data_IF_005203553055
#
_entry.id   IF_005203553055
#
_cell.length_a   1.000
_cell.length_b   1.000
_cell.length_c   1.000
_cell.angle_alpha   90.00
_cell.angle_beta   90.00
_cell.angle_gamma   90.00
#
_symmetry.space_group_name_H-M   'P 1'
#
loop_
_entity.id
_entity.type
_entity.pdbx_description
1 polymer ?
#
# COMPACT_ATOMS: atom_id res chain seq x y z
N UNK A 1 2.83 -25.21 29.95
CA UNK A 1 4.00 -25.05 29.81
C UNK A 1 4.42 -23.55 28.89
N UNK A 2 4.98 -22.44 29.01
CA UNK A 2 4.70 -21.07 28.39
C UNK A 2 5.35 -21.26 27.52
N UNK A 3 4.86 -20.72 26.63
CA UNK A 3 5.28 -20.04 25.13
C UNK A 3 5.34 -18.92 25.28
N UNK A 4 7.11 -18.68 25.49
CA UNK A 4 7.59 -17.32 25.63
C UNK A 4 7.02 -16.69 23.62
N UNK A 5 6.12 -15.86 23.74
CA UNK A 5 5.95 -15.26 22.23
C UNK A 5 7.05 -13.92 22.22
N UNK A 6 8.05 -14.88 21.47
CA UNK A 6 8.84 -13.24 21.02
C UNK A 6 8.37 -12.19 20.07
N UNK A 7 8.24 -11.01 20.75
CA UNK A 7 7.60 -10.30 19.99
C UNK A 7 8.73 -9.11 19.30
N UNK A 8 8.67 -9.71 17.95
CA UNK A 8 9.12 -8.96 17.42
C UNK A 8 8.32 -7.72 17.20
N UNK A 9 9.02 -6.54 18.08
CA UNK A 9 8.75 -5.31 18.06
C UNK A 9 9.08 -4.99 16.37
N UNK A 10 8.34 -4.26 16.14
CA UNK A 10 8.56 -3.00 14.47
C UNK A 10 9.27 -2.17 15.73
N UNK A 11 10.90 -1.99 15.44
CA UNK A 11 11.32 -0.89 16.21
C UNK A 11 11.28 0.30 15.03
N UNK A 12 10.16 1.17 15.51
CA UNK A 12 10.55 2.82 14.82
C UNK A 12 11.92 2.98 15.55
N UNK A 13 12.85 2.60 14.87
CA UNK A 13 14.14 3.51 14.72
C UNK A 13 13.79 5.03 14.63
N UNK A 14 13.37 5.66 15.73
CA UNK A 14 13.43 7.00 15.56
C UNK A 14 14.80 7.42 15.79
N UNK A 15 15.40 7.71 14.61
CA UNK A 15 16.74 8.03 14.60
C UNK A 15 16.87 9.45 15.53
N UNK A 16 17.22 9.33 17.27
CA UNK A 16 17.42 10.88 17.68
C UNK A 16 18.95 10.87 17.39
N UNK A 17 19.32 11.36 16.32
CA UNK A 17 20.28 12.35 16.14
C UNK A 17 20.13 13.85 16.73
N UNK A 18 20.98 14.38 17.43
CA UNK A 18 20.98 15.74 17.24
C UNK A 18 20.80 16.80 16.66
N UNK A 19 20.28 18.05 17.14
CA UNK A 19 20.16 19.12 16.29
C UNK A 19 21.03 19.43 15.23
N UNK A 20 20.59 18.94 13.92
CA UNK A 20 21.46 19.32 13.26
C UNK A 20 20.64 18.18 12.28
N UNK A 21 20.04 18.74 11.00
CA UNK A 21 19.53 18.12 9.91
C UNK A 21 18.09 17.94 10.31
N UNK A 22 16.82 18.85 10.05
CA UNK A 22 15.71 17.67 9.83
C UNK A 22 15.93 16.88 8.52
N UNK A 23 15.82 15.74 8.84
CA UNK A 23 15.33 14.81 7.80
C UNK A 23 14.19 14.89 7.28
N UNK A 24 13.74 15.61 6.19
CA UNK A 24 12.70 15.69 5.48
C UNK A 24 12.55 14.10 5.20
N UNK A 25 11.24 14.23 5.57
CA UNK A 25 10.39 12.58 4.93
C UNK A 25 10.75 12.89 3.59
N UNK A 26 10.80 12.05 2.50
CA UNK A 26 11.20 12.28 1.06
C UNK A 26 9.64 13.46 0.61
N UNK A 27 10.61 14.37 0.04
CA UNK A 27 9.39 15.48 -0.45
C UNK A 27 8.37 14.88 -1.52
N UNK A 28 8.98 14.24 -2.19
CA UNK A 28 7.81 12.84 -2.66
C UNK A 28 8.13 11.60 -2.30
N UNK A 29 7.04 11.20 -1.23
CA UNK A 29 7.13 9.87 -0.92
C UNK A 29 6.92 8.65 -2.26
N UNK A 30 7.66 7.54 -1.86
CA UNK A 30 7.61 6.51 -2.90
C UNK A 30 6.80 6.00 -3.15
N UNK A 31 5.45 5.64 -4.46
CA UNK A 31 4.60 4.93 -4.42
C UNK A 31 4.67 3.51 -3.60
N UNK A 32 6.16 2.75 -4.13
CA UNK A 32 6.33 1.64 -3.06
C UNK A 32 6.21 1.81 -1.74
N UNK A 33 6.68 3.04 -1.04
CA UNK A 33 6.32 3.16 0.19
C UNK A 33 5.17 3.34 0.82
N UNK A 34 4.40 4.28 -0.41
CA UNK A 34 2.74 4.50 0.10
C UNK A 34 2.00 3.08 0.15
N UNK A 35 2.15 2.08 -0.85
CA UNK A 35 1.82 0.93 -0.54
C UNK A 35 2.22 0.18 0.39
N UNK A 36 3.04 0.29 0.73
CA UNK A 36 3.44 -0.80 2.22
C UNK A 36 2.84 -0.17 3.44
N UNK A 37 2.49 1.26 3.35
CA UNK A 37 2.53 1.90 4.77
C UNK A 37 0.67 1.64 4.46
N UNK A 38 -0.51 1.95 3.43
CA UNK A 38 -1.27 1.34 3.37
C UNK A 38 -1.77 -0.15 3.83
N UNK A 39 -1.20 -0.93 3.26
CA UNK A 39 -1.06 -2.29 3.94
C UNK A 39 -0.83 -2.44 5.51
N UNK A 40 -0.15 -1.58 5.80
CA UNK A 40 -0.13 -1.72 7.49
C UNK A 40 -1.17 -1.29 7.97
N UNK A 41 -1.33 -0.21 7.71
CA UNK A 41 -2.89 0.58 8.12
C UNK A 41 -4.08 -0.50 8.02
N UNK A 42 -3.91 -1.25 7.05
CA UNK A 42 -5.09 -1.94 6.76
C UNK A 42 -5.25 -2.67 7.49
N UNK A 43 -4.10 -3.43 7.63
CA UNK A 43 -4.12 -4.60 8.75
C UNK A 43 -4.54 -4.19 10.19
N UNK A 44 -3.73 -3.14 10.48
CA UNK A 44 -4.25 -2.56 11.91
C UNK A 44 -5.53 -2.33 12.04
N UNK A 45 -6.35 -1.71 11.17
CA UNK A 45 -7.71 -1.64 11.00
C UNK A 45 -8.36 -2.30 11.23
N UNK A 46 -7.94 -4.35 10.82
CA UNK A 46 -8.64 -5.15 10.95
C UNK A 46 -8.90 -5.91 12.22
N UNK A 47 -9.72 -5.40 12.96
CA UNK A 47 -10.09 -5.42 14.77
C UNK A 47 -10.02 -6.39 15.78
N UNK A 48 -8.25 -6.45 15.40
CA UNK A 48 -7.32 -7.38 15.91
C UNK A 48 -7.33 -9.08 15.50
N UNK A 49 -8.18 -9.13 14.16
CA UNK A 49 -8.07 -10.32 13.85
C UNK A 49 -7.10 -10.76 12.70
N UNK A 50 -6.05 -10.02 12.54
CA UNK A 50 -4.58 -10.37 12.16
C UNK A 50 -3.72 -10.27 13.19
N UNK A 51 -3.66 -12.32 13.60
CA UNK A 51 -2.64 -12.27 14.35
C UNK A 51 -1.13 -12.53 13.78
N UNK A 52 -0.58 -11.95 12.74
CA UNK A 52 0.52 -11.93 12.24
C UNK A 52 0.32 -11.25 10.86
N UNK A 53 1.74 -10.13 10.53
CA UNK A 53 1.69 -9.29 9.35
C UNK A 53 2.98 -9.15 8.97
N UNK A 54 3.95 -9.93 7.44
CA UNK A 54 4.86 -9.83 7.24
C UNK A 54 4.92 -8.90 5.38
N UNK A 55 5.17 -7.82 5.73
CA UNK A 55 5.12 -7.27 4.47
C UNK A 55 6.92 -7.89 3.63
N UNK A 56 6.24 -8.64 2.47
CA UNK A 56 8.09 -8.98 1.79
C UNK A 56 8.11 -8.36 0.57
N UNK A 57 7.46 -7.25 -0.21
CA UNK A 57 7.85 -6.78 -1.11
C UNK A 57 6.86 -5.87 -1.84
N UNK A 58 7.44 -4.75 -2.42
CA UNK A 58 6.17 -4.05 -3.66
C UNK A 58 7.32 -3.89 -5.11
N UNK A 59 6.59 -3.78 -6.13
CA UNK A 59 6.80 -3.46 -7.15
C UNK A 59 6.26 -2.90 -8.64
N UNK A 60 6.50 -1.90 -9.01
CA UNK A 60 5.61 -1.11 -9.97
C UNK A 60 5.28 -2.04 -10.95
N UNK A 61 4.09 -2.29 -11.52
CA UNK A 61 3.56 -2.83 -12.47
C UNK A 61 3.84 -2.04 -13.87
N UNK A 62 4.94 -1.93 -14.57
CA UNK A 62 4.78 -0.99 -15.78
C UNK A 62 3.74 -1.28 -16.46
N UNK A 63 3.45 -1.98 -17.18
CA UNK A 63 2.70 -2.83 -18.25
C UNK A 63 1.32 -2.20 -17.68
N UNK A 64 0.71 -2.68 -16.18
CA UNK A 64 -0.43 -2.38 -16.24
C UNK A 64 -0.69 -1.11 -15.55
N UNK A 65 0.21 -0.39 -15.49
CA UNK A 65 0.34 1.20 -14.89
C UNK A 65 0.14 2.13 -16.38
N UNK A 66 0.54 1.37 -17.36
CA UNK A 66 0.21 1.94 -18.69
C UNK A 66 -1.17 1.75 -19.04
N UNK A 67 -1.60 0.02 -18.88
CA UNK A 67 -2.92 0.08 -19.41
C UNK A 67 -3.97 0.70 -18.62
N UNK A 68 -4.03 0.74 -17.20
CA UNK A 68 -5.09 1.80 -16.70
C UNK A 68 -5.02 2.84 -16.84
N UNK A 69 -3.48 4.08 -17.41
CA UNK A 69 -4.02 4.90 -17.54
C UNK A 69 -4.32 5.25 -18.97
N UNK A 70 -4.60 4.58 -19.85
CA UNK A 70 -5.02 4.61 -21.30
C UNK A 70 -6.67 4.21 -21.08
N UNK A 71 -6.73 3.37 -20.54
CA UNK A 71 -7.99 3.06 -19.48
C UNK A 71 -9.06 4.03 -19.33
N UNK A 72 -8.67 4.78 -18.23
CA UNK A 72 -9.03 6.26 -17.73
C UNK A 72 -9.26 7.17 -18.61
N UNK A 73 -8.23 7.72 -19.41
CA UNK A 73 -7.67 8.40 -20.52
C UNK A 73 -9.07 8.97 -21.26
N UNK A 74 -9.54 10.22 -20.83
CA UNK A 74 -11.06 10.59 -21.84
C UNK A 74 -11.92 9.84 -21.68
N UNK A 75 -12.27 8.95 -20.41
CA UNK A 75 -12.95 8.16 -20.64
C UNK A 75 -13.85 8.75 -19.57
N UNK A 76 -15.37 8.50 -19.51
CA UNK A 76 -16.84 8.89 -19.19
C UNK A 76 -16.47 8.44 -17.33
N UNK A 77 -16.10 7.91 -17.31
CA UNK A 77 -15.85 7.34 -15.93
C UNK A 77 -15.12 8.15 -15.26
N UNK A 78 -13.66 8.55 -15.99
CA UNK A 78 -12.96 9.78 -15.29
C UNK A 78 -13.84 10.82 -14.95
N UNK A 79 -14.33 10.95 -16.29
CA UNK A 79 -14.99 12.64 -15.93
C UNK A 79 -16.54 12.67 -14.69
N UNK A 80 -17.24 11.34 -14.89
CA UNK A 80 -18.02 11.11 -13.76
C UNK A 80 -17.34 11.22 -11.92
N UNK A 81 -16.04 10.98 -12.21
CA UNK A 81 -15.34 10.82 -11.15
C UNK A 81 -15.00 11.95 -10.82
N UNK A 82 -14.78 13.36 -11.59
CA UNK A 82 -14.23 14.44 -11.26
C UNK A 82 -12.52 14.21 -11.34
N UNK A 83 -11.98 13.34 -12.17
CA UNK A 83 -10.69 13.04 -12.12
C UNK A 83 -9.95 14.41 -12.94
N UNK A 84 -8.69 14.58 -12.44
CA UNK A 84 -8.09 15.73 -13.39
C UNK A 84 -7.17 14.64 -14.26
N UNK A 85 -7.08 15.48 -14.95
CA UNK A 85 -5.64 15.07 -16.43
C UNK A 85 -4.53 14.73 -15.18
N UNK A 86 -3.68 15.36 -14.82
CA UNK A 86 -3.19 14.93 -13.44
C UNK A 86 -3.06 13.46 -12.40
N UNK A 87 -4.36 13.10 -12.22
CA UNK A 87 -4.77 12.32 -11.54
C UNK A 87 -4.47 11.34 -12.72
N UNK A 88 -5.02 11.17 -13.86
CA UNK A 88 -5.00 10.23 -15.04
C UNK A 88 -3.15 9.93 -14.90
N UNK A 89 -2.61 10.87 -15.45
CA UNK A 89 -1.04 11.14 -15.69
C UNK A 89 -0.02 10.59 -14.61
N UNK A 90 -0.98 10.20 -13.22
CA UNK A 90 -0.06 9.70 -12.36
C UNK A 90 -0.04 8.92 -11.40
N UNK A 91 -1.16 7.92 -12.59
CA UNK A 91 -2.01 6.50 -12.07
C UNK A 91 -0.36 5.74 -12.03
N UNK A 92 -0.51 4.56 -11.13
CA UNK A 92 0.32 3.36 -10.83
C UNK A 92 0.23 2.55 -10.45
N UNK A 93 0.06 1.12 -10.81
CA UNK A 93 0.36 0.08 -10.63
C UNK A 93 1.49 -0.80 -9.80
N UNK A 94 0.69 -1.26 -8.16
CA UNK A 94 1.96 -1.68 -7.35
C UNK A 94 1.80 -2.83 -7.17
N UNK A 95 2.24 -4.35 -7.65
CA UNK A 95 2.04 -5.40 -6.99
C UNK A 95 2.90 -5.61 -5.85
N UNK A 96 2.13 -6.08 -4.53
CA UNK A 96 2.82 -6.13 -3.08
C UNK A 96 2.48 -7.21 -2.95
N UNK A 97 3.79 -7.88 -2.08
CA UNK A 97 3.47 -9.20 -1.90
C UNK A 97 3.87 -9.52 -0.05
N UNK A 98 3.25 -10.14 0.74
CA UNK A 98 2.98 -10.03 1.94
C UNK A 98 2.49 -11.34 2.71
N UNK A 99 3.32 -11.86 3.87
CA UNK A 99 2.39 -13.25 4.28
C UNK A 99 1.50 -12.22 5.71
N UNK A 100 0.39 -13.10 5.35
CA UNK A 100 -0.62 -12.38 6.90
C UNK A 100 -1.30 -13.93 7.27
N UNK A 101 -1.64 -14.14 9.24
CA UNK A 101 -2.09 -14.96 9.79
C UNK A 101 -3.19 -13.93 10.00
N UNK A 102 -4.75 -15.01 10.35
CA UNK A 102 -5.81 -13.95 10.29
C UNK A 102 -6.05 -14.82 11.37
N UNK A 103 -7.12 -14.22 12.19
CA UNK A 103 -8.01 -15.05 13.13
C UNK A 103 -9.26 -15.69 12.67
N UNK A 104 -9.05 -16.95 12.28
CA UNK A 104 -10.41 -17.13 10.64
C UNK A 104 -11.80 -17.80 12.14
N UNK A 105 -11.67 -17.33 13.17
CA UNK A 105 -12.83 -17.55 14.29
C UNK A 105 -13.37 -15.68 14.40
N UNK A 106 -13.07 -14.99 13.75
CA UNK A 106 -13.61 -13.54 13.80
C UNK A 106 -14.21 -13.13 12.18
N UNK A 107 -13.19 -14.09 10.65
CA UNK A 107 -12.99 -13.39 9.37
C UNK A 107 -12.70 -14.44 8.68
N UNK A 108 -13.54 -14.72 7.92
CA UNK A 108 -13.57 -15.94 6.74
C UNK A 108 -12.13 -15.41 5.59
N UNK A 109 -10.99 -14.65 5.95
CA UNK A 109 -10.19 -14.44 4.93
C UNK A 109 -9.25 -15.68 4.83
N UNK A 110 -8.80 -15.21 3.78
CA UNK A 110 -7.27 -16.31 3.24
C UNK A 110 -6.15 -15.92 3.87
N UNK A 111 -5.64 -16.46 4.46
CA UNK A 111 -4.33 -16.49 5.03
C UNK A 111 -2.70 -17.18 4.17
N UNK A 112 -1.51 -16.81 4.84
CA UNK A 112 -0.39 -17.03 3.99
C UNK A 112 -0.47 -16.24 3.28
N UNK A 113 0.52 -16.42 2.07
CA UNK A 113 1.45 -15.87 1.41
C UNK A 113 0.05 -14.86 0.34
N UNK A 114 0.23 -13.72 -0.08
CA UNK A 114 -1.08 -12.83 -0.62
C UNK A 114 -0.01 -11.98 -1.53
N UNK A 115 -0.53 -11.65 -2.83
CA UNK A 115 -0.63 -10.71 -3.73
C UNK A 115 -1.40 -9.83 -3.79
N UNK A 116 -1.24 -8.99 -3.65
CA UNK A 116 -2.09 -7.51 -4.20
C UNK A 116 -1.43 -6.72 -4.72
N UNK A 117 -2.34 -6.33 -5.82
CA UNK A 117 -2.02 -5.20 -6.91
C UNK A 117 -3.32 -3.73 -6.20
N UNK A 118 -2.06 -2.96 -6.32
CA UNK A 118 -2.88 -1.53 -5.44
C UNK A 118 -2.67 -0.45 -6.64
N UNK A 119 -3.90 0.29 -7.18
CA UNK A 119 -3.92 1.62 -7.80
C UNK A 119 -3.51 2.45 -7.42
N UNK A 120 -2.36 3.16 -7.15
CA UNK A 120 -2.42 4.43 -6.69
C UNK A 120 -2.44 5.88 -7.97
N UNK A 121 -2.73 7.45 -7.18
CA UNK A 121 -2.20 8.18 -7.67
C UNK A 121 -1.81 9.20 -6.84
N UNK A 122 -1.82 10.60 -7.41
CA UNK A 122 -1.52 11.90 -7.44
C UNK A 122 -1.65 13.06 -8.40
N UNK A 123 -2.27 13.79 -7.84
CA UNK A 123 -2.77 15.05 -8.79
C UNK A 123 -1.55 15.84 -8.91
N UNK A 124 -0.39 15.87 -8.75
CA UNK A 124 0.94 16.31 -9.16
C UNK A 124 2.16 15.99 -8.36
N UNK A 125 3.07 15.78 -8.88
CA UNK A 125 4.72 15.39 -7.94
C UNK A 125 4.87 15.69 -6.30
N UNK A 126 4.31 17.00 -5.97
CA UNK A 126 3.93 17.36 -4.03
C UNK A 126 2.81 17.08 -3.63
N UNK A 127 2.04 16.29 -4.32
CA UNK A 127 0.59 15.70 -3.46
C UNK A 127 1.25 14.63 -3.08
N UNK A 128 0.58 13.56 -2.24
CA UNK A 128 0.44 12.37 -1.52
C UNK A 128 -0.05 11.14 -2.48
N UNK A 129 1.17 10.46 -2.62
CA UNK A 129 0.03 9.06 -3.29
C UNK A 129 -1.31 8.61 -2.08
N UNK A 130 -2.58 8.64 -3.41
CA UNK A 130 -3.53 7.81 -2.93
C UNK A 130 -3.75 6.37 -3.16
N UNK A 131 -3.90 5.53 -2.83
CA UNK A 131 -4.98 4.35 -3.63
C UNK A 131 -6.13 4.56 -3.37
N UNK A 132 -6.47 4.70 -4.94
CA UNK A 132 -7.96 4.64 -5.68
C UNK A 132 -8.75 3.46 -6.09
N UNK A 133 -8.33 2.15 -6.09
CA UNK A 133 -8.33 1.08 -6.41
C UNK A 133 -7.37 0.07 -5.92
N UNK A 134 -8.10 -1.09 -5.79
CA UNK A 134 -7.26 -2.56 -5.46
C UNK A 134 -7.48 -3.53 -5.92
N UNK A 135 -7.03 -4.88 -6.29
CA UNK A 135 -6.98 -5.78 -6.84
C UNK A 135 -6.37 -7.01 -6.21
N UNK A 136 -7.23 -8.43 -5.48
CA UNK A 136 -6.26 -9.17 -5.56
C UNK A 136 -6.66 -9.89 -6.10
N UNK A 137 -5.41 -10.58 -6.95
CA UNK A 137 -5.53 -11.80 -8.20
C UNK A 137 -6.41 -12.84 -7.21
N UNK A 138 -7.49 -13.44 -8.16
CA UNK A 138 -8.31 -14.20 -7.98
C UNK A 138 -7.07 -15.67 -8.49
N UNK A 139 -7.21 -16.90 -7.53
CA UNK A 139 -6.46 -17.96 -7.23
C UNK A 139 -7.20 -19.04 -8.29
#
# INVERSE_FOLDING_TARGET
>A
MKKTGVWLAVFFTVFLMGPTGCAHAPTDPDPLWAAQEYLGQQMEREDGAVLAYEFESAQVLEEETERIRQRYKDSDIAGERGWSQGFIDHMTAVETRYTVDYDNTKVPYSEGKMIHVLYLSREDENSPWEVFDSLTPYE
#
